data_IF_664177505276
#
_entry.id   IF_664177505276
#
_cell.length_a   1.000
_cell.length_b   1.000
_cell.length_c   1.000
_cell.angle_alpha   90.00
_cell.angle_beta   90.00
_cell.angle_gamma   90.00
#
_symmetry.space_group_name_H-M   'P 1'
#
loop_
_entity.id
_entity.type
_entity.pdbx_description
1 polymer ?
#
# COMPACT_ATOMS: atom_id res chain seq x y z
N UNK A 1 33.36 19.76 -1.50
CA UNK A 1 32.57 18.47 -2.06
C UNK A 1 30.88 19.42 -2.43
N UNK A 2 30.59 19.56 -3.55
CA UNK A 2 29.50 20.22 -3.50
C UNK A 2 28.36 18.92 -3.85
N UNK A 3 27.29 18.68 -2.83
CA UNK A 3 26.07 17.30 -3.23
C UNK A 3 25.26 18.45 -4.38
N UNK A 4 25.15 18.39 -5.45
CA UNK A 4 24.68 17.98 -6.93
C UNK A 4 22.78 17.33 -6.24
N UNK A 5 22.01 18.60 -5.38
CA UNK A 5 20.69 18.10 -4.86
C UNK A 5 20.09 18.11 -6.70
N UNK A 6 19.76 17.08 -7.28
CA UNK A 6 18.34 17.16 -8.77
C UNK A 6 17.34 17.12 -7.67
N UNK A 7 16.62 17.70 -7.23
CA UNK A 7 15.80 17.65 -6.61
C UNK A 7 14.31 17.72 -7.87
N UNK A 8 14.36 16.53 -8.77
CA UNK A 8 13.01 16.64 -9.25
C UNK A 8 11.91 17.21 -9.64
N UNK A 9 11.62 18.42 -10.23
CA UNK A 9 10.39 19.15 -9.89
C UNK A 9 9.21 18.32 -10.72
N UNK A 10 8.54 17.64 -9.82
CA UNK A 10 7.67 17.46 -10.00
C UNK A 10 6.29 18.22 -9.94
N UNK A 11 6.40 19.07 -11.25
CA UNK A 11 4.75 20.02 -11.55
C UNK A 11 3.73 19.30 -12.03
N UNK A 12 3.21 19.12 -10.87
CA UNK A 12 1.33 18.79 -10.70
C UNK A 12 0.76 19.65 -11.43
N UNK A 13 0.75 20.02 -12.89
CA UNK A 13 -0.64 20.45 -13.59
C UNK A 13 -1.67 19.98 -13.81
N UNK A 14 -2.56 20.16 -12.94
CA UNK A 14 -3.99 19.99 -13.04
C UNK A 14 -4.43 20.81 -14.11
N UNK A 15 -4.01 20.52 -15.48
CA UNK A 15 -4.93 20.66 -17.09
C UNK A 15 -6.32 20.18 -16.48
N UNK A 16 -7.02 20.59 -16.65
CA UNK A 16 -8.57 20.52 -16.85
C UNK A 16 -8.62 20.58 -18.20
N UNK A 17 -8.55 19.26 -18.75
CA UNK A 17 -9.31 18.95 -19.97
C UNK A 17 -10.20 17.93 -19.84
N UNK A 18 -11.30 18.81 -19.78
CA UNK A 18 -12.83 18.32 -20.41
C UNK A 18 -12.70 18.11 -21.73
N UNK A 19 -12.59 16.48 -22.23
CA UNK A 19 -12.65 15.36 -23.04
C UNK A 19 -13.69 14.28 -22.38
N UNK A 20 -14.89 14.57 -22.85
CA UNK A 20 -15.77 13.40 -23.01
C UNK A 20 -15.56 12.35 -24.04
N UNK A 21 -15.54 11.34 -23.65
CA UNK A 21 -14.95 10.63 -24.49
C UNK A 21 -15.10 9.27 -23.31
N UNK A 22 -16.86 8.87 -24.32
CA UNK A 22 -17.55 7.92 -23.81
C UNK A 22 -16.51 6.51 -24.35
N UNK A 23 -16.25 6.02 -24.16
CA UNK A 23 -16.24 4.04 -23.87
C UNK A 23 -16.47 3.99 -22.34
N UNK A 24 -17.14 2.92 -22.29
CA UNK A 24 -17.62 2.26 -21.30
C UNK A 24 -16.80 0.75 -21.87
N UNK A 25 -15.46 0.97 -21.31
CA UNK A 25 -15.01 -0.43 -21.11
C UNK A 25 -15.69 -1.02 -20.45
N UNK A 26 -16.59 -1.81 -20.28
CA UNK A 26 -16.96 -3.37 -18.92
C UNK A 26 -15.57 -3.89 -19.06
N UNK A 27 -15.37 -3.43 -17.65
CA UNK A 27 -14.21 -4.39 -17.71
C UNK A 27 -14.74 -5.21 -16.26
N UNK A 28 -14.59 -6.44 -16.55
CA UNK A 28 -14.84 -7.57 -15.94
C UNK A 28 -14.95 -7.30 -14.51
N UNK A 29 -15.98 -7.53 -13.45
CA UNK A 29 -16.25 -6.78 -12.19
C UNK A 29 -15.37 -7.83 -11.57
N UNK A 30 -14.49 -9.27 -11.91
CA UNK A 30 -14.10 -9.78 -11.19
C UNK A 30 -11.81 -9.40 -10.77
N UNK A 31 -11.63 -8.44 -11.68
CA UNK A 31 -9.93 -8.29 -11.44
C UNK A 31 -9.75 -7.52 -11.09
N UNK A 32 -10.36 -6.25 -11.35
CA UNK A 32 -10.14 -4.69 -10.19
C UNK A 32 -10.01 -4.87 -8.91
N UNK A 33 -10.63 -6.00 -7.99
CA UNK A 33 -10.82 -6.39 -6.74
C UNK A 33 -9.60 -7.32 -6.53
N UNK A 34 -8.60 -7.72 -7.38
CA UNK A 34 -7.40 -8.84 -7.26
C UNK A 34 -6.14 -7.23 -6.88
N UNK A 35 -5.38 -7.69 -5.03
CA UNK A 35 -4.48 -6.68 -5.00
C UNK A 35 -4.54 -5.42 -4.68
N UNK A 36 -6.09 -4.65 -4.53
CA UNK A 36 -6.25 -3.84 -4.15
C UNK A 36 -6.71 -3.48 -2.70
N UNK A 37 -5.88 -2.80 -1.66
CA UNK A 37 -6.00 -2.15 -0.35
C UNK A 37 -7.62 -2.37 0.11
N UNK A 38 -7.70 -2.21 1.17
CA UNK A 38 -9.23 -2.72 1.51
C UNK A 38 -9.97 -1.53 1.95
N UNK A 39 -9.09 -0.27 1.88
CA UNK A 39 -9.65 1.22 1.81
C UNK A 39 -10.29 1.44 0.00
N UNK A 40 -9.07 1.10 -1.12
CA UNK A 40 -10.00 1.51 -2.14
C UNK A 40 -11.15 0.48 -2.76
N UNK A 41 -11.06 -0.90 -1.96
CA UNK A 41 -12.30 -1.71 -2.03
C UNK A 41 -13.69 -1.26 -2.01
N UNK A 42 -13.27 -0.56 -0.60
CA UNK A 42 -14.69 0.01 0.25
C UNK A 42 -15.13 1.36 -0.88
N UNK A 43 -14.00 2.43 -0.96
CA UNK A 43 -14.04 3.52 -1.70
C UNK A 43 -14.84 2.81 -2.93
N UNK A 44 -14.75 2.20 -3.52
CA UNK A 44 -15.28 2.38 -4.84
C UNK A 44 -16.10 0.63 -5.53
N UNK A 45 -16.75 0.27 -3.92
CA UNK A 45 -17.50 -0.58 -3.89
C UNK A 45 -19.09 0.21 -3.55
N UNK A 46 -20.00 -0.59 -4.15
CA UNK A 46 -21.52 0.44 -4.20
C UNK A 46 -22.00 0.60 -3.00
N UNK A 47 -21.91 0.15 -2.36
CA UNK A 47 -21.91 0.24 -0.45
C UNK A 47 -20.65 1.19 -0.02
N UNK A 48 -19.72 1.62 -0.93
CA UNK A 48 -18.97 2.62 -0.25
C UNK A 48 -19.43 4.04 -1.23
N UNK A 49 -19.86 3.73 -2.52
CA UNK A 49 -20.05 4.90 -3.11
C UNK A 49 -21.86 5.37 -2.70
N UNK A 50 -22.22 4.53 -2.12
CA UNK A 50 -23.90 4.93 -1.78
C UNK A 50 -23.74 5.66 -0.06
N UNK A 51 -22.72 5.23 0.70
CA UNK A 51 -22.32 5.43 2.10
C UNK A 51 -21.79 6.68 2.40
N UNK A 52 -21.48 6.94 1.10
CA UNK A 52 -20.25 8.47 0.38
C UNK A 52 -21.11 9.24 0.08
N UNK A 53 -22.11 9.00 -0.41
CA UNK A 53 -22.78 9.39 -1.92
C UNK A 53 -21.70 10.28 -3.04
N UNK A 54 -20.99 9.16 -3.39
CA UNK A 54 -19.99 9.77 -4.18
C UNK A 54 -20.43 10.13 -5.82
N UNK A 55 -19.99 10.80 -5.97
CA UNK A 55 -20.54 11.61 -7.60
C UNK A 55 -19.80 10.81 -8.78
N UNK A 56 -20.34 10.46 -9.91
CA UNK A 56 -19.60 9.73 -10.75
C UNK A 56 -17.79 10.49 -10.94
N UNK A 57 -17.94 11.90 -11.02
CA UNK A 57 -16.45 12.40 -11.17
C UNK A 57 -15.80 11.98 -10.04
N UNK A 58 -16.27 12.39 -8.51
CA UNK A 58 -15.45 12.04 -7.95
C UNK A 58 -14.87 10.49 -7.66
N UNK A 59 -15.74 8.92 -7.89
CA UNK A 59 -15.49 7.99 -8.60
C UNK A 59 -14.77 7.97 -9.07
N UNK A 60 -14.21 8.69 -10.75
CA UNK A 60 -13.81 8.91 -11.82
C UNK A 60 -12.10 8.78 -11.18
N UNK A 61 -11.61 10.24 -10.18
CA UNK A 61 -10.88 10.79 -9.45
C UNK A 61 -10.18 9.41 -8.90
N UNK A 62 -10.82 8.42 -7.68
CA UNK A 62 -10.68 7.74 -6.98
C UNK A 62 -9.98 6.54 -7.60
N UNK A 63 -10.76 6.17 -8.81
CA UNK A 63 -10.41 5.28 -9.42
C UNK A 63 -8.52 5.52 -10.21
N UNK A 64 -8.62 6.65 -10.53
CA UNK A 64 -7.32 7.50 -11.02
C UNK A 64 -6.35 7.21 -9.91
N UNK A 65 -6.98 7.89 -8.71
CA UNK A 65 -5.94 7.49 -7.87
C UNK A 65 -5.30 5.99 -7.08
N UNK A 66 -5.99 5.30 -7.11
CA UNK A 66 -6.24 3.72 -6.35
C UNK A 66 -4.97 3.04 -7.63
N UNK A 67 -5.46 3.41 -9.17
CA UNK A 67 -4.40 2.85 -10.04
C UNK A 67 -2.87 3.45 -10.33
N UNK A 68 -2.98 4.74 -9.77
CA UNK A 68 -1.47 5.28 -9.85
C UNK A 68 -0.88 4.88 -8.59
N UNK A 69 -0.96 4.59 -7.84
CA UNK A 69 -1.19 3.97 -6.37
C UNK A 69 -0.88 2.63 -6.78
N UNK A 70 -1.41 1.63 -7.18
CA UNK A 70 -1.17 0.23 -7.66
C UNK A 70 -0.01 0.56 -8.37
N UNK A 71 0.30 1.05 -9.27
CA UNK A 71 1.60 1.10 -10.42
C UNK A 71 2.85 1.19 -9.39
N UNK A 72 2.38 2.51 -8.29
CA UNK A 72 3.89 3.25 -7.39
C UNK A 72 3.83 1.86 -6.46
N UNK A 73 2.98 1.19 -6.08
CA UNK A 73 3.33 0.11 -4.57
C UNK A 73 4.13 -0.77 -5.86
N UNK A 74 3.44 -1.28 -6.55
CA UNK A 74 4.38 -1.91 -7.43
C UNK A 74 5.59 -2.23 -8.36
N UNK A 75 6.31 -0.74 -8.19
CA UNK A 75 7.35 -0.20 -8.73
C UNK A 75 8.48 -0.30 -7.51
N UNK A 76 7.60 0.04 -6.40
CA UNK A 76 9.06 0.23 -5.58
C UNK A 76 8.85 -1.24 -4.69
N UNK A 77 7.82 -2.10 -5.08
CA UNK A 77 7.81 -3.52 -4.30
C UNK A 77 9.22 -4.78 -5.24
N UNK A 78 9.06 -4.67 -6.44
CA UNK A 78 9.39 -4.83 -7.48
C UNK A 78 8.63 -6.09 -8.11
N UNK A 79 9.29 -7.12 -8.90
CA UNK A 79 9.01 -8.53 -9.17
C UNK A 79 8.59 -9.69 -8.07
N UNK A 80 8.36 -10.46 -8.32
CA UNK A 80 8.18 -12.03 -7.63
C UNK A 80 9.33 -12.20 -7.39
N UNK A 81 10.80 -12.34 -8.57
CA UNK A 81 11.80 -12.46 -8.17
C UNK A 81 12.90 -11.65 -7.53
N UNK A 82 12.35 -10.59 -7.96
CA UNK A 82 13.28 -9.30 -7.10
C UNK A 82 12.97 -9.21 -5.37
N UNK A 83 11.79 -9.64 -5.63
CA UNK A 83 11.35 -9.78 -4.06
C UNK A 83 12.05 -11.32 -3.56
N UNK A 84 12.09 -11.94 -3.96
CA UNK A 84 12.96 -13.56 -3.83
C UNK A 84 14.49 -13.21 -3.30
N UNK A 85 15.19 -13.01 -4.24
CA UNK A 85 16.65 -11.86 -4.20
C UNK A 85 16.65 -11.06 -3.32
N UNK A 86 15.84 -10.17 -3.00
CA UNK A 86 15.94 -9.40 -1.94
C UNK A 86 15.89 -9.64 -0.26
N UNK A 87 15.05 -10.72 -0.21
CA UNK A 87 14.95 -11.84 0.59
C UNK A 87 16.17 -12.77 1.04
N UNK A 88 17.10 -13.11 0.30
CA UNK A 88 17.48 -14.65 0.51
C UNK A 88 18.81 -13.50 0.61
N UNK A 89 19.50 -12.06 0.03
CA UNK A 89 20.14 -11.53 0.00
C UNK A 89 19.92 -10.68 1.73
N UNK A 90 18.89 -10.55 2.37
CA UNK A 90 18.88 -10.22 3.56
C UNK A 90 18.89 -11.27 4.40
N UNK A 91 18.91 -12.53 4.20
CA UNK A 91 19.12 -13.65 5.00
C UNK A 91 20.56 -14.18 5.31
N UNK A 92 21.33 -13.91 3.94
CA UNK A 92 22.20 -13.91 3.68
C UNK A 92 23.67 -12.93 5.01
N UNK A 93 22.80 -11.85 4.61
CA UNK A 93 23.61 -10.69 5.55
C UNK A 93 23.60 -10.56 7.19
N UNK A 94 22.10 -11.71 7.31
CA UNK A 94 22.01 -11.61 8.86
C UNK A 94 22.39 -12.93 9.24
N UNK A 95 22.64 -13.58 7.97
CA UNK A 95 23.08 -14.84 8.99
C UNK A 95 24.75 -14.74 8.73
N UNK A 96 25.12 -14.04 7.78
CA UNK A 96 26.97 -13.40 8.26
C UNK A 96 26.92 -13.00 9.71
N UNK A 97 26.30 -11.47 9.72
CA UNK A 97 26.23 -10.89 10.96
C UNK A 97 26.33 -11.94 12.24
N UNK A 98 25.35 -13.18 12.47
CA UNK A 98 25.53 -13.87 13.71
C UNK A 98 26.86 -14.59 13.32
N UNK A 99 27.26 -14.97 12.47
CA UNK A 99 28.74 -15.97 12.17
C UNK A 99 29.62 -15.28 13.28
N UNK A 100 29.82 -13.81 13.56
CA UNK A 100 31.00 -12.83 13.73
C UNK A 100 31.03 -13.42 15.07
N UNK A 101 31.96 -13.51 15.70
CA UNK A 101 32.55 -13.71 17.54
C UNK A 101 32.15 -12.35 17.94
N UNK A 102 32.27 -11.22 17.48
CA UNK A 102 32.32 -10.11 17.66
C UNK A 102 30.94 -9.43 17.22
N UNK A 103 29.78 -8.79 17.69
CA UNK A 103 28.50 -8.09 17.20
C UNK A 103 29.16 -6.57 16.36
N UNK A 104 29.04 -7.25 14.65
CA UNK A 104 29.37 -5.79 14.15
C UNK A 104 27.91 -5.07 13.90
N UNK A 105 28.51 -3.93 14.95
CA UNK A 105 26.91 -2.50 15.20
C UNK A 105 26.75 -2.21 13.34
N UNK A 106 28.13 -1.89 13.01
CA UNK A 106 28.04 -1.15 11.72
C UNK A 106 27.48 -1.50 10.41
N UNK A 107 27.46 -3.15 10.57
CA UNK A 107 26.69 -3.86 9.89
C UNK A 107 25.47 -4.08 10.10
N UNK A 108 24.72 -4.14 11.58
CA UNK A 108 23.95 -4.72 12.13
C UNK A 108 23.01 -2.80 11.28
N UNK A 109 23.69 -2.15 11.72
CA UNK A 109 22.83 -0.44 11.64
C UNK A 109 22.55 -0.17 9.97
N UNK A 110 23.26 -0.55 8.90
CA UNK A 110 23.11 -0.80 7.04
C UNK A 110 22.38 -1.57 7.20
N UNK A 111 21.69 -2.57 7.60
CA UNK A 111 20.56 -3.79 7.76
C UNK A 111 19.48 -2.69 7.94
N UNK A 112 19.34 -2.35 9.51
CA UNK A 112 18.47 -1.52 9.89
C UNK A 112 17.81 -0.38 8.90
N UNK A 113 18.81 0.37 8.17
CA UNK A 113 18.64 1.61 7.40
C UNK A 113 18.17 1.15 6.13
N UNK A 114 18.64 0.37 5.38
CA UNK A 114 18.05 -0.10 4.58
C UNK A 114 16.34 -0.75 4.75
N UNK A 115 16.58 -1.23 5.90
CA UNK A 115 14.92 -1.59 5.95
C UNK A 115 14.06 -0.15 6.31
N UNK A 116 14.75 0.86 6.76
CA UNK A 116 13.74 1.75 6.93
C UNK A 116 13.70 2.46 5.90
N UNK A 117 14.34 3.14 5.27
CA UNK A 117 14.38 3.38 3.66
C UNK A 117 13.12 2.76 3.11
N UNK A 118 13.19 2.00 2.81
CA UNK A 118 12.22 1.05 1.94
C UNK A 118 11.03 1.60 2.66
N UNK A 119 10.57 1.34 4.36
CA UNK A 119 9.29 1.60 4.79
C UNK A 119 9.28 2.89 4.73
N UNK A 120 10.11 3.60 4.68
CA UNK A 120 9.60 4.91 4.62
C UNK A 120 9.11 5.63 2.96
N UNK A 121 9.71 5.14 2.21
CA UNK A 121 9.16 4.73 0.84
C UNK A 121 7.67 4.59 0.75
N UNK A 122 7.57 3.47 1.24
CA UNK A 122 5.96 2.97 1.37
C UNK A 122 5.02 4.01 1.78
N UNK A 123 5.49 4.21 3.58
CA UNK A 123 4.69 5.22 3.79
C UNK A 123 4.70 6.22 2.95
N UNK A 124 5.33 6.83 2.72
CA UNK A 124 4.82 8.37 1.87
C UNK A 124 4.45 8.46 0.76
N UNK A 125 4.72 7.09 -0.03
CA UNK A 125 3.34 6.88 -1.06
C UNK A 125 1.69 6.47 -0.69
N UNK A 126 1.76 5.70 0.42
CA UNK A 126 0.24 5.89 1.16
C UNK A 126 0.13 7.29 1.80
N UNK A 127 0.74 8.30 2.41
CA UNK A 127 0.36 9.20 2.55
C UNK A 127 0.22 10.11 1.67
N UNK A 128 0.82 10.51 0.78
CA UNK A 128 0.08 11.08 -0.27
C UNK A 128 -1.26 10.34 -1.02
N UNK A 129 -1.51 9.53 -1.32
CA UNK A 129 -3.02 8.72 -1.72
C UNK A 129 -3.46 9.10 -0.95
N UNK A 130 -3.21 8.91 0.61
CA UNK A 130 -4.22 9.00 1.52
C UNK A 130 -4.61 11.02 1.34
N UNK A 131 -3.85 11.98 1.11
CA UNK A 131 -4.27 13.31 1.15
C UNK A 131 -4.60 13.35 -0.48
N UNK A 132 -4.51 12.66 -1.49
CA UNK A 132 -5.44 12.85 -2.86
C UNK A 132 -6.62 12.51 -2.68
N UNK A 133 -6.87 10.96 -2.05
CA UNK A 133 -8.34 10.96 -1.48
C UNK A 133 -8.62 12.27 -1.11
N UNK A 134 -8.69 12.45 0.16
CA UNK A 134 -8.95 13.62 1.08
C UNK A 134 -9.35 14.92 0.23
N UNK A 135 -8.74 15.54 -0.59
CA UNK A 135 -8.86 16.32 -1.62
C UNK A 135 -9.99 15.91 -2.41
N UNK A 136 -10.20 15.03 -2.64
CA UNK A 136 -11.33 14.46 -3.55
C UNK A 136 -12.79 14.45 -2.82
N UNK A 137 -12.86 14.09 -1.29
CA UNK A 137 -13.78 14.04 -0.81
C UNK A 137 -14.69 15.71 -0.01
N UNK A 138 -15.62 15.91 0.18
CA UNK A 138 -15.93 17.25 0.82
C UNK A 138 -16.14 16.76 2.42
N UNK A 139 -16.36 18.22 3.13
CA UNK A 139 -16.13 18.05 4.18
C UNK A 139 -17.05 16.79 5.04
N UNK A 140 -18.37 16.58 5.04
CA UNK A 140 -19.04 15.47 5.12
C UNK A 140 -18.81 13.92 4.91
N UNK A 141 -18.01 13.93 3.91
CA UNK A 141 -17.74 12.67 3.22
C UNK A 141 -16.13 12.19 3.78
N UNK A 142 -15.80 13.36 4.22
CA UNK A 142 -14.70 13.41 5.23
C UNK A 142 -14.76 12.80 6.58
N UNK A 143 -15.60 12.79 7.08
CA UNK A 143 -15.88 12.80 8.48
C UNK A 143 -16.55 11.24 8.17
N UNK A 144 -17.40 11.04 7.30
CA UNK A 144 -18.02 9.02 7.02
C UNK A 144 -16.71 8.55 7.10
N UNK A 145 -15.75 8.94 6.24
CA UNK A 145 -14.73 8.25 5.72
C UNK A 145 -13.54 7.55 6.86
N UNK A 146 -13.93 8.78 7.64
CA UNK A 146 -12.51 8.66 8.94
C UNK A 146 -13.07 7.43 9.71
N UNK A 147 -14.64 7.53 9.90
CA UNK A 147 -15.56 6.65 10.84
C UNK A 147 -15.25 5.42 10.20
N UNK A 148 -15.59 4.72 8.37
CA UNK A 148 -15.37 3.63 7.66
C UNK A 148 -13.51 3.47 7.97
N UNK A 149 -12.82 4.23 8.21
CA UNK A 149 -10.92 3.87 8.11
C UNK A 149 -11.45 3.21 9.46
N UNK A 150 -11.44 3.44 10.91
CA UNK A 150 -11.54 3.01 12.22
C UNK A 150 -11.81 1.83 11.97
N UNK A 151 -12.88 1.23 11.23
CA UNK A 151 -13.89 0.08 11.39
C UNK A 151 -12.72 -0.54 10.75
N UNK A 152 -12.49 -0.55 9.23
CA UNK A 152 -11.59 -1.51 8.29
C UNK A 152 -10.37 -1.66 9.28
N UNK A 153 -9.38 -0.50 9.54
CA UNK A 153 -8.59 -1.08 10.93
C UNK A 153 -9.03 -1.97 11.58
N UNK A 154 -10.08 -1.73 12.30
CA UNK A 154 -10.59 -2.90 14.06
C UNK A 154 -10.93 -4.19 13.06
N UNK A 155 -11.13 -4.50 12.22
CA UNK A 155 -11.65 -5.89 10.94
C UNK A 155 -10.13 -6.31 10.95
N UNK A 156 -9.05 -5.51 10.58
CA UNK A 156 -7.91 -6.23 9.91
C UNK A 156 -6.86 -7.21 11.20
N UNK A 157 -7.03 -6.15 12.16
CA UNK A 157 -6.49 -6.57 13.44
C UNK A 157 -7.11 -8.43 13.57
N UNK A 158 -8.19 -8.05 13.80
CA UNK A 158 -8.77 -9.11 14.39
C UNK A 158 -8.66 -10.89 13.24
N UNK A 159 -8.18 -10.45 12.04
CA UNK A 159 -7.98 -11.32 11.18
C UNK A 159 -6.32 -12.08 11.71
N UNK A 160 -5.83 -11.38 12.14
CA UNK A 160 -4.20 -11.74 12.10
C UNK A 160 -3.93 -12.46 13.02
N UNK A 161 -4.89 -12.77 14.14
CA UNK A 161 -4.72 -13.46 15.47
C UNK A 161 -5.23 -14.90 14.89
N UNK A 162 -5.60 -15.70 14.36
CA UNK A 162 -6.67 -17.05 14.16
C UNK A 162 -5.78 -17.75 13.13
N UNK A 163 -4.32 -17.17 12.16
CA UNK A 163 -3.99 -17.73 11.91
C UNK A 163 -2.80 -19.55 12.11
N UNK A 164 -2.85 -18.89 13.63
CA UNK A 164 -1.54 -19.97 14.50
C UNK A 164 -2.21 -21.06 15.09
N UNK A 165 -3.54 -20.90 15.33
CA UNK A 165 -3.67 -21.59 15.86
C UNK A 165 -4.19 -23.13 15.64
N UNK A 166 -4.15 -23.42 14.56
CA UNK A 166 -4.54 -24.88 13.67
C UNK A 166 -3.16 -25.71 13.64
N UNK A 167 -2.35 -25.37 13.84
CA UNK A 167 -1.40 -26.18 13.27
C UNK A 167 -0.29 -26.94 14.99
N UNK A 168 -0.91 -26.34 15.75
CA UNK A 168 -0.39 -27.03 17.25
C UNK A 168 -1.02 -28.40 17.94
N UNK A 169 -2.31 -28.50 17.07
CA UNK A 169 -3.05 -29.30 17.64
C UNK A 169 -3.13 -30.81 17.49
N UNK A 170 -2.53 -31.23 16.08
CA UNK A 170 -2.51 -32.11 15.15
C UNK A 170 -1.10 -33.12 16.12
N UNK A 171 0.52 -32.30 16.36
CA UNK A 171 1.06 -33.18 17.16
C UNK A 171 1.42 -33.54 18.80
N UNK A 172 0.02 -33.40 19.15
CA UNK A 172 -0.53 -33.33 20.73
C UNK A 172 -1.37 -34.58 20.47
N UNK A 173 -1.32 -35.42 19.66
CA UNK A 173 -2.29 -36.31 19.80
C UNK A 173 -1.85 -38.15 19.49
N UNK A 174 -0.33 -38.05 19.00
CA UNK A 174 0.05 -39.28 18.68
C UNK A 174 1.27 -39.73 20.06
N UNK A 175 1.12 -38.88 20.94
CA UNK A 175 2.14 -39.48 22.02
C UNK A 175 1.56 -40.15 23.52
#
# INVERSE_FOLDING_TARGET
MTISNKLSKFVLVCGLAAASVGATSAMAKGDFNRGMNPQARFLLSERGIDKLQLTEEQQTQLKAIFAEQKTQFAALRGDKDAMKAARVAHKEKMDALLATKAFDENAALELIKARQEKGQQFAMLKMKSDHAIWQVLNAEQRESYQEIKKHLRKKGHKKGHHGHRGERKAERSEG
#
